data_IF_035981024578
#
_entry.id   IF_035981024578
#
_cell.length_a   1.000
_cell.length_b   1.000
_cell.length_c   1.000
_cell.angle_alpha   90.00
_cell.angle_beta   90.00
_cell.angle_gamma   90.00
#
_symmetry.space_group_name_H-M   'P 1'
#
loop_
_entity.id
_entity.type
_entity.pdbx_description
1 polymer ?
#
# COMPACT_ATOMS: atom_id res chain seq x y z
N UNK A 1 35.43 1.11 4.71
CA UNK A 1 34.24 1.43 4.76
C UNK A 1 34.72 2.12 6.36
N UNK A 2 33.99 3.22 6.25
CA UNK A 2 33.97 3.21 7.94
C UNK A 2 32.56 3.18 8.36
N UNK A 3 32.36 2.74 10.01
CA UNK A 3 30.94 2.73 10.69
C UNK A 3 29.87 3.45 10.34
N UNK A 4 29.71 4.72 9.95
CA UNK A 4 29.02 5.14 9.58
C UNK A 4 28.38 4.95 7.81
N UNK A 5 29.22 4.44 7.40
CA UNK A 5 29.12 3.91 5.51
C UNK A 5 28.57 2.64 5.91
N UNK A 6 29.01 2.09 6.75
CA UNK A 6 28.21 0.18 7.03
C UNK A 6 26.69 0.65 7.00
N UNK A 7 26.60 1.47 8.45
CA UNK A 7 25.57 2.23 8.72
C UNK A 7 23.98 2.39 7.65
N UNK A 8 25.07 3.45 6.53
CA UNK A 8 23.95 4.03 5.67
C UNK A 8 23.51 3.07 4.81
N UNK A 9 24.74 1.97 4.25
CA UNK A 9 24.44 0.56 3.46
C UNK A 9 23.27 0.06 4.16
N UNK A 10 23.42 -0.20 5.44
CA UNK A 10 22.42 -1.32 6.38
C UNK A 10 21.15 -0.73 6.08
N UNK A 11 21.05 0.51 6.19
CA UNK A 11 19.98 1.30 6.16
C UNK A 11 19.01 1.53 5.04
N UNK A 12 19.54 1.75 4.13
CA UNK A 12 19.22 1.57 2.43
C UNK A 12 18.71 0.03 2.46
N UNK A 13 19.66 -0.96 2.53
CA UNK A 13 19.03 -2.50 2.33
C UNK A 13 17.99 -2.88 3.26
N UNK A 14 17.12 -2.69 4.44
CA UNK A 14 16.29 -2.46 5.56
C UNK A 14 14.93 -2.19 4.39
N UNK A 15 15.26 -0.77 4.09
CA UNK A 15 14.25 -0.11 3.33
C UNK A 15 14.19 -0.51 2.49
N UNK A 16 15.02 -0.92 1.72
CA UNK A 16 14.72 -1.96 0.31
C UNK A 16 13.59 -3.02 0.23
N UNK A 17 14.22 -3.79 1.64
CA UNK A 17 13.69 -5.11 1.98
C UNK A 17 12.03 -5.06 2.58
N UNK A 18 11.64 -4.00 3.16
CA UNK A 18 10.44 -3.91 3.50
C UNK A 18 9.72 -3.38 2.37
N UNK A 19 9.95 -2.13 1.44
CA UNK A 19 9.41 -1.82 0.16
C UNK A 19 9.15 -3.38 -0.59
N UNK A 20 10.39 -4.26 -0.63
CA UNK A 20 9.86 -5.49 -1.37
C UNK A 20 8.94 -6.42 -0.83
N UNK A 21 8.68 -6.96 0.48
CA UNK A 21 7.87 -7.37 0.86
C UNK A 21 6.32 -6.58 0.91
N UNK A 22 6.34 -6.02 0.40
CA UNK A 22 5.23 -5.38 0.25
C UNK A 22 4.43 -4.65 -0.76
N UNK A 23 5.71 -4.67 -2.27
CA UNK A 23 5.63 -4.93 -3.28
C UNK A 23 4.91 -7.08 -3.82
N UNK A 24 5.60 -7.82 -2.88
CA UNK A 24 5.07 -9.15 -3.19
C UNK A 24 3.77 -9.32 -2.75
N UNK A 25 3.57 -8.20 -1.56
CA UNK A 25 2.24 -8.58 -1.22
C UNK A 25 0.71 -7.88 -2.36
N UNK A 26 1.18 -6.90 -2.72
CA UNK A 26 0.63 -6.41 -4.01
C UNK A 26 0.42 -7.37 -5.10
N UNK A 27 1.81 -7.97 -5.63
CA UNK A 27 1.83 -8.90 -7.07
C UNK A 27 0.86 -10.11 -6.44
N UNK A 28 1.15 -10.84 -4.83
CA UNK A 28 0.65 -12.19 -4.80
C UNK A 28 -1.31 -11.76 -4.58
N UNK A 29 -1.84 -10.50 -3.72
CA UNK A 29 -3.00 -9.77 -3.84
C UNK A 29 -3.68 -9.81 -5.65
N UNK A 30 -2.92 -9.25 -6.54
CA UNK A 30 -3.19 -9.05 -7.55
C UNK A 30 -3.69 -10.28 -8.66
N UNK A 31 -2.49 -10.78 -8.59
CA UNK A 31 -1.89 -12.44 -9.28
C UNK A 31 -3.39 -13.41 -8.58
N UNK A 32 -3.79 -13.22 -7.53
CA UNK A 32 -4.92 -14.00 -7.19
C UNK A 32 -6.19 -13.75 -7.99
N UNK A 33 -6.50 -12.23 -8.39
CA UNK A 33 -7.50 -11.28 -8.58
C UNK A 33 -7.60 -12.28 -10.35
N UNK A 34 -6.72 -12.17 -10.91
CA UNK A 34 -6.32 -12.05 -11.82
C UNK A 34 -6.44 -13.54 -12.66
N UNK A 35 -6.29 -14.71 -11.45
CA UNK A 35 -6.34 -15.79 -12.25
C UNK A 35 -7.26 -16.30 -11.91
N UNK A 36 -8.20 -15.65 -10.51
CA UNK A 36 -9.75 -15.86 -11.07
C UNK A 36 -10.93 -15.29 -11.62
N UNK A 37 -10.08 -14.09 -12.22
CA UNK A 37 -11.17 -13.45 -13.32
C UNK A 37 -11.13 -13.94 -14.49
N UNK A 38 -9.66 -13.72 -15.10
CA UNK A 38 -9.37 -13.93 -16.77
C UNK A 38 -9.40 -15.15 -16.57
N UNK A 39 -8.72 -16.26 -15.99
CA UNK A 39 -8.69 -17.46 -16.11
C UNK A 39 -9.94 -18.54 -15.79
N UNK A 40 -10.32 -18.29 -14.51
CA UNK A 40 -11.98 -19.02 -14.36
C UNK A 40 -13.11 -18.39 -14.70
N UNK A 41 -13.15 -17.04 -15.49
CA UNK A 41 -14.28 -16.46 -15.60
C UNK A 41 -15.34 -15.96 -14.73
N UNK A 42 -14.78 -15.67 -13.23
CA UNK A 42 -15.50 -15.49 -12.56
C UNK A 42 -15.17 -13.71 -12.61
N UNK A 43 -16.22 -12.70 -11.76
CA UNK A 43 -15.89 -11.50 -10.64
C UNK A 43 -15.22 -11.38 -9.66
N UNK A 44 -14.39 -10.35 -9.25
CA UNK A 44 -13.47 -10.12 -8.42
C UNK A 44 -14.47 -10.24 -7.37
N UNK A 45 -14.11 -11.34 -6.43
CA UNK A 45 -15.03 -11.23 -5.29
C UNK A 45 -14.51 -9.54 -4.33
N UNK A 46 -15.69 -9.66 -3.10
CA UNK A 46 -15.33 -8.70 -2.22
C UNK A 46 -14.11 -8.31 -1.30
N UNK A 47 -13.78 -9.89 -1.29
CA UNK A 47 -12.78 -10.13 -0.05
C UNK A 47 -11.47 -10.09 -0.82
N UNK A 48 -11.47 -10.14 -2.02
CA UNK A 48 -10.18 -10.23 -2.82
C UNK A 48 -10.20 -8.87 -3.50
N UNK A 49 -11.04 -7.96 -3.66
CA UNK A 49 -10.91 -6.62 -3.62
C UNK A 49 -10.19 -5.80 -2.23
N UNK A 50 -10.94 -6.15 -1.13
CA UNK A 50 -10.44 -5.67 0.02
C UNK A 50 -8.69 -6.11 0.57
N UNK A 51 -8.84 -7.25 -0.04
CA UNK A 51 -7.34 -7.53 0.27
C UNK A 51 -6.20 -7.25 -0.37
N UNK A 52 -6.56 -6.89 -1.63
CA UNK A 52 -5.61 -6.23 -2.70
C UNK A 52 -5.48 -4.76 -2.21
N UNK A 53 -6.80 -4.19 -1.96
CA UNK A 53 -6.39 -2.76 -1.15
C UNK A 53 -6.12 -2.57 -0.16
N UNK A 54 -5.94 -3.30 1.00
CA UNK A 54 -5.33 -3.30 2.08
C UNK A 54 -3.71 -3.74 1.58
N UNK A 55 -3.53 -4.21 0.59
CA UNK A 55 -1.83 -4.94 -0.03
C UNK A 55 -1.68 -3.29 -0.83
N UNK A 56 -2.22 -2.64 -1.27
CA UNK A 56 -1.80 -1.32 -2.09
C UNK A 56 -1.49 -0.30 -1.06
N UNK A 57 -2.35 -0.48 -0.02
CA UNK A 57 -2.38 1.20 0.79
C UNK A 57 -1.39 0.76 2.16
N UNK A 58 -0.90 -0.80 2.35
CA UNK A 58 0.10 -0.91 3.00
C UNK A 58 2.02 -0.39 2.27
N UNK A 59 1.93 -0.64 0.85
CA UNK A 59 2.43 -0.39 0.32
C UNK A 59 2.90 0.76 -0.27
N UNK A 60 1.99 1.67 -0.15
CA UNK A 60 1.91 3.16 0.23
C UNK A 60 2.47 3.94 1.32
N UNK A 61 1.65 3.27 2.11
CA UNK A 61 1.96 4.06 3.88
C UNK A 61 3.74 3.41 3.97
N UNK A 62 4.73 2.71 3.09
CA UNK A 62 5.93 2.20 3.21
C UNK A 62 6.79 3.09 2.76
N UNK A 63 5.82 3.56 1.26
CA UNK A 63 6.47 4.67 0.10
C UNK A 63 6.68 5.89 0.97
N UNK A 64 5.76 6.02 1.85
CA UNK A 64 5.18 7.74 1.29
C UNK A 64 5.96 8.00 3.35
N UNK A 65 5.68 6.87 4.36
CA UNK A 65 6.43 7.47 5.28
C UNK A 65 7.88 6.80 5.74
N UNK A 66 8.46 6.00 4.92
CA UNK A 66 9.75 5.69 5.33
C UNK A 66 10.69 5.67 3.99
N UNK A 67 10.38 5.64 2.51
CA UNK A 67 10.73 5.36 1.61
C UNK A 67 11.39 7.12 0.82
N UNK A 68 10.36 7.87 0.77
CA UNK A 68 10.37 9.04 0.16
C UNK A 68 11.00 10.35 1.40
N UNK A 69 10.95 9.95 2.71
CA UNK A 69 11.90 10.70 3.29
C UNK A 69 13.68 10.20 3.43
N UNK A 70 13.57 9.23 2.96
CA UNK A 70 14.92 8.86 2.91
C UNK A 70 15.54 9.17 1.40
N UNK A 71 14.76 9.19 0.75
CA UNK A 71 15.33 9.66 -0.40
C UNK A 71 15.17 11.07 -0.75
N UNK A 72 15.00 11.57 -0.08
CA UNK A 72 15.28 12.95 0.30
C UNK A 72 13.62 14.18 -0.70
N UNK A 73 12.78 12.99 -1.16
CA UNK A 73 11.52 13.26 -1.79
C UNK A 73 10.24 13.65 -1.01
N UNK A 74 9.78 14.67 -1.06
CA UNK A 74 8.26 15.02 -0.47
C UNK A 74 7.50 13.83 -0.56
N UNK A 75 6.52 13.42 0.38
CA UNK A 75 5.24 12.48 0.01
C UNK A 75 4.29 13.02 -0.84
N UNK A 76 4.27 12.02 -1.60
CA UNK A 76 3.34 12.64 -3.14
C UNK A 76 1.69 13.17 -2.50
N UNK A 77 1.07 11.86 -1.30
CA UNK A 77 -0.14 12.31 -0.88
C UNK A 77 -0.99 12.45 0.22
N UNK A 78 -1.69 13.10 0.94
CA UNK A 78 -2.40 12.86 2.25
C UNK A 78 -2.32 11.47 2.88
N UNK A 79 -2.68 11.44 4.42
CA UNK A 79 -2.60 10.32 5.16
C UNK A 79 -3.86 9.39 4.23
N UNK A 80 -3.38 7.91 4.15
CA UNK A 80 -4.13 7.34 3.51
C UNK A 80 -5.19 6.65 5.05
N UNK A 81 -7.02 6.85 4.67
CA UNK A 81 -7.78 6.59 5.49
C UNK A 81 -7.52 5.23 5.90
N UNK A 82 -7.56 4.61 7.17
CA UNK A 82 -7.42 3.56 7.96
C UNK A 82 -8.27 2.41 7.10
N UNK A 83 -9.42 3.12 6.54
CA UNK A 83 -11.04 2.39 6.14
C UNK A 83 -11.01 3.33 5.03
N UNK A 84 -11.41 1.58 3.96
CA UNK A 84 -11.69 2.31 2.33
C UNK A 84 -12.96 3.20 2.31
N UNK A 85 -12.40 4.03 1.63
CA UNK A 85 -13.26 5.59 1.11
C UNK A 85 -14.92 5.22 1.26
N UNK A 86 -15.27 3.58 0.73
CA UNK A 86 -16.54 3.50 0.84
C UNK A 86 -17.10 3.41 2.23
N UNK A 87 -16.43 2.40 2.92
CA UNK A 87 -16.81 2.01 4.01
C UNK A 87 -17.21 2.97 5.18
N UNK A 88 -15.61 4.13 4.71
CA UNK A 88 -15.50 5.32 5.99
C UNK A 88 -16.93 6.05 5.72
N UNK A 89 -17.33 6.34 4.41
CA UNK A 89 -18.40 7.30 3.99
C UNK A 89 -20.07 6.68 4.92
N UNK A 90 -20.32 5.38 4.90
CA UNK A 90 -21.23 4.53 5.26
C UNK A 90 -21.23 4.09 6.92
N UNK A 91 -20.09 4.54 7.31
CA UNK A 91 -20.28 4.44 8.88
C UNK A 91 -19.58 5.52 9.38
N UNK A 92 -19.22 6.85 9.03
CA UNK A 92 -19.16 8.18 9.89
C UNK A 92 -20.08 8.86 9.39
N UNK A 93 -21.38 8.45 8.68
CA UNK A 93 -22.00 9.28 8.09
C UNK A 93 -21.58 10.66 7.43
N UNK A 94 -20.78 10.80 7.18
CA UNK A 94 -20.13 12.10 6.30
C UNK A 94 -21.36 12.11 5.08
N UNK A 95 -22.63 12.49 5.71
CA UNK A 95 -23.73 13.31 5.17
C UNK A 95 -22.97 14.53 4.52
N UNK A 96 -23.33 14.67 2.91
CA UNK A 96 -24.11 16.00 2.21
C UNK A 96 -24.02 17.02 3.40
N UNK A 97 -22.88 18.13 3.76
CA UNK A 97 -23.52 19.32 3.71
C UNK A 97 -23.39 20.11 2.35
N UNK A 98 -24.10 21.35 1.75
CA UNK A 98 -24.65 21.53 1.52
C UNK A 98 -25.59 21.04 -0.57
N UNK A 99 -26.24 21.54 -0.51
CA UNK A 99 -27.49 22.57 -0.94
C UNK A 99 -26.71 23.60 -2.27
#
# INVERSE_FOLDING_TARGET
MDDAELWREVGRKSAASELDEARFGVEEALYDILMNTMYQGGDPTPEQIRDARMALNLAYRILETRIAPIAGCEPWGGPLPDIPSGKARETYHLGSSDE
#
